data_IF_798006799866
#
_entry.id   IF_798006799866
#
_cell.length_a   1.000
_cell.length_b   1.000
_cell.length_c   1.000
_cell.angle_alpha   90.00
_cell.angle_beta   90.00
_cell.angle_gamma   90.00
#
_symmetry.space_group_name_H-M   'P 1'
#
loop_
_entity.id
_entity.type
_entity.pdbx_description
1 polymer ?
#
# COMPACT_ATOMS: atom_id res chain seq x y z
N UNK A 1 -14.49 -15.57 32.90
CA UNK A 1 -15.34 -14.29 32.13
C UNK A 1 -15.56 -15.35 31.11
N UNK A 2 -16.45 -15.64 30.64
CA UNK A 2 -16.66 -16.78 29.21
C UNK A 2 -17.04 -15.70 28.16
N UNK A 3 -16.15 -15.54 27.49
CA UNK A 3 -16.21 -14.37 26.03
C UNK A 3 -17.08 -15.43 25.48
N UNK A 4 -18.53 -15.27 25.18
CA UNK A 4 -19.24 -15.58 24.41
C UNK A 4 -19.10 -15.79 22.66
N UNK A 5 -18.33 -16.30 22.18
CA UNK A 5 -18.23 -16.66 20.41
C UNK A 5 -19.37 -16.77 19.63
N UNK A 6 -19.41 -14.99 19.39
CA UNK A 6 -19.90 -14.33 18.40
C UNK A 6 -19.96 -15.22 16.81
N UNK A 7 -21.06 -16.39 16.90
CA UNK A 7 -20.91 -16.56 15.75
C UNK A 7 -20.90 -15.44 14.40
N UNK A 8 -19.98 -15.36 14.23
CA UNK A 8 -19.69 -15.09 12.72
C UNK A 8 -20.30 -15.61 11.19
N UNK A 9 -21.72 -14.76 11.01
CA UNK A 9 -22.08 -15.68 9.79
C UNK A 9 -21.48 -14.95 8.52
N UNK A 10 -20.99 -16.43 8.51
CA UNK A 10 -20.02 -16.48 7.15
C UNK A 10 -20.74 -16.36 6.19
N UNK A 11 -20.72 -15.39 5.11
CA UNK A 11 -21.76 -16.18 3.85
C UNK A 11 -20.39 -16.81 2.57
N UNK A 12 -21.08 -17.35 1.72
CA UNK A 12 -20.41 -17.84 0.70
C UNK A 12 -21.22 -16.36 -0.70
N UNK A 13 -20.03 -16.18 -0.77
CA UNK A 13 -20.59 -14.75 -2.02
C UNK A 13 -20.04 -15.39 -3.09
N UNK A 14 -20.78 -15.30 -4.59
CA UNK A 14 -20.27 -15.28 -5.61
C UNK A 14 -18.72 -14.45 -6.07
N UNK A 15 -17.69 -14.66 -6.39
CA UNK A 15 -16.45 -14.07 -6.27
C UNK A 15 -16.03 -13.05 -7.29
N UNK A 16 -16.72 -13.77 -8.84
CA UNK A 16 -16.58 -13.36 -10.03
C UNK A 16 -14.81 -13.31 -10.67
N UNK A 17 -14.35 -13.76 -9.63
CA UNK A 17 -12.41 -13.41 -9.90
C UNK A 17 -12.22 -14.31 -11.26
N UNK A 18 -12.88 -15.73 -11.50
CA UNK A 18 -12.50 -16.37 -12.96
C UNK A 18 -12.66 -15.76 -13.99
N UNK A 19 -13.64 -14.96 -13.86
CA UNK A 19 -13.50 -13.67 -15.09
C UNK A 19 -12.18 -12.77 -15.46
N UNK A 20 -11.58 -12.95 -14.65
CA UNK A 20 -10.19 -11.83 -14.61
C UNK A 20 -8.91 -12.85 -14.90
N UNK A 21 -9.40 -13.83 -14.01
CA UNK A 21 -8.05 -14.66 -14.05
C UNK A 21 -6.68 -14.88 -15.67
N UNK A 22 -7.58 -15.05 -16.89
CA UNK A 22 -6.76 -14.95 -17.87
C UNK A 22 -6.35 -13.31 -18.60
N UNK A 23 -7.17 -12.42 -18.38
CA UNK A 23 -6.51 -10.56 -18.67
C UNK A 23 -5.31 -10.20 -18.13
N UNK A 24 -4.85 -9.84 -19.50
CA UNK A 24 -3.40 -9.40 -19.02
C UNK A 24 -3.59 -8.24 -18.05
N UNK A 25 -3.00 -7.85 -17.20
CA UNK A 25 -2.46 -5.72 -16.90
C UNK A 25 -2.28 -5.06 -17.89
N UNK A 26 -2.88 -4.19 -18.03
CA UNK A 26 -2.71 -3.22 -18.53
C UNK A 26 -2.01 -1.62 -18.17
N UNK A 27 -0.56 -1.74 -17.95
CA UNK A 27 -0.14 -0.35 -17.89
C UNK A 27 0.11 0.55 -18.46
N UNK A 28 -0.25 1.54 -17.38
CA UNK A 28 -0.63 2.81 -17.83
C UNK A 28 0.26 4.11 -17.07
N UNK A 29 1.46 3.54 -17.39
CA UNK A 29 2.58 4.61 -16.64
C UNK A 29 3.09 6.31 -17.45
N UNK A 30 2.17 6.51 -18.18
CA UNK A 30 3.01 7.59 -19.08
C UNK A 30 1.67 8.81 -19.65
N UNK A 31 0.85 8.98 -18.50
CA UNK A 31 -0.42 9.78 -18.58
C UNK A 31 0.78 11.32 -18.81
N UNK A 32 -0.56 12.46 -19.67
CA UNK A 32 0.45 13.87 -19.61
C UNK A 32 0.41 14.51 -18.69
N UNK A 33 -1.00 14.21 -18.21
CA UNK A 33 -1.29 15.06 -17.02
C UNK A 33 -1.60 13.96 -15.53
N UNK A 34 -1.21 14.32 -14.85
CA UNK A 34 -1.05 13.96 -13.16
C UNK A 34 -2.24 14.93 -12.57
N UNK A 35 -3.04 14.35 -11.70
CA UNK A 35 -4.03 15.28 -11.15
C UNK A 35 -3.75 14.32 -9.78
N UNK A 36 -3.32 15.05 -8.65
CA UNK A 36 -2.82 14.85 -7.33
C UNK A 36 -3.60 15.30 -6.45
N UNK A 37 -4.42 14.04 -5.67
CA UNK A 37 -5.22 14.63 -4.71
C UNK A 37 -4.94 15.61 -3.63
N UNK A 38 -5.53 16.44 -3.29
CA UNK A 38 -4.82 17.08 -1.98
C UNK A 38 -5.37 16.59 -0.45
N UNK A 39 -5.60 15.40 -0.59
CA UNK A 39 -6.69 14.87 0.66
C UNK A 39 -5.68 13.71 1.38
N UNK A 40 -5.88 13.12 2.47
CA UNK A 40 -5.51 11.83 3.01
C UNK A 40 -6.79 11.14 3.71
N UNK A 41 -7.37 10.11 3.18
CA UNK A 41 -8.46 9.82 3.55
C UNK A 41 -9.71 10.50 3.41
N UNK A 42 -9.73 10.59 4.57
CA UNK A 42 -11.23 11.81 4.84
C UNK A 42 -10.95 13.13 5.28
N UNK A 43 -9.24 13.21 5.30
CA UNK A 43 -8.98 14.70 5.97
C UNK A 43 -8.63 15.38 4.54
N UNK A 44 -9.33 16.67 4.44
CA UNK A 44 -9.02 17.25 3.44
C UNK A 44 -8.37 19.04 3.89
N UNK A 45 -7.79 19.01 4.82
CA UNK A 45 -6.68 19.91 5.86
C UNK A 45 -5.37 19.78 5.53
N UNK A 46 -4.83 20.21 4.49
CA UNK A 46 -4.24 20.53 3.73
C UNK A 46 -3.15 21.09 3.77
N UNK A 47 -1.82 21.58 4.00
CA UNK A 47 -1.10 22.62 4.20
C UNK A 47 -0.31 22.29 2.73
N UNK A 48 -0.39 23.10 1.63
CA UNK A 48 -0.23 23.08 0.20
C UNK A 48 1.29 23.98 -0.05
N UNK A 49 2.20 23.03 -0.32
CA UNK A 49 3.68 23.46 -0.14
C UNK A 49 4.09 24.02 -1.98
N UNK A 50 3.60 23.65 -2.97
CA UNK A 50 3.69 24.09 -3.90
C UNK A 50 2.86 25.20 -4.68
N UNK A 51 2.98 25.85 -6.24
CA UNK A 51 2.36 26.75 -6.48
C UNK A 51 2.50 26.60 -8.38
N UNK A 52 1.52 27.09 -8.87
CA UNK A 52 1.82 27.08 -10.36
C UNK A 52 3.25 27.45 -10.71
N UNK A 53 3.33 26.76 -11.77
CA UNK A 53 4.65 27.21 -12.26
C UNK A 53 6.05 26.03 -11.67
N UNK A 54 5.81 26.31 -10.42
CA UNK A 54 7.00 25.13 -9.54
C UNK A 54 7.28 24.17 -10.57
N UNK A 55 8.42 23.67 -10.61
CA UNK A 55 9.17 22.47 -11.46
C UNK A 55 8.96 21.14 -9.77
N UNK A 56 8.64 20.09 -10.65
CA UNK A 56 8.60 18.85 -8.93
C UNK A 56 9.64 17.31 -9.96
N UNK A 57 9.59 17.07 -8.83
CA UNK A 57 10.53 15.44 -9.15
C UNK A 57 9.75 14.76 -8.56
N UNK A 58 9.79 13.46 -8.85
CA UNK A 58 8.85 12.17 -8.32
C UNK A 58 9.96 12.00 -6.87
N UNK A 59 8.62 12.22 -5.74
CA UNK A 59 8.76 12.17 -4.18
C UNK A 59 8.48 13.78 -3.92
N UNK A 60 8.62 14.64 -4.59
CA UNK A 60 8.40 15.73 -4.46
C UNK A 60 7.20 16.04 -3.45
N UNK A 61 7.43 16.84 -2.07
CA UNK A 61 6.02 16.90 -0.89
C UNK A 61 5.04 18.05 -1.79
N UNK A 62 4.17 17.76 -2.19
CA UNK A 62 3.09 18.54 -2.56
C UNK A 62 2.21 19.23 -1.76
N UNK A 63 2.02 18.70 -0.78
CA UNK A 63 1.23 19.74 0.50
C UNK A 63 1.48 17.96 1.56
N UNK A 64 1.27 18.67 2.87
CA UNK A 64 1.24 18.02 4.05
C UNK A 64 0.02 17.68 4.70
N UNK A 65 -0.09 16.93 5.60
CA UNK A 65 -2.00 17.17 6.64
C UNK A 65 -1.27 17.92 7.76
N UNK A 66 -2.05 19.03 8.09
CA UNK A 66 -2.54 19.37 8.93
C UNK A 66 -2.95 18.18 10.40
N UNK A 67 -2.61 18.97 11.47
CA UNK A 67 -2.99 18.32 12.93
C UNK A 67 -1.89 17.10 13.01
N UNK A 68 -2.24 16.44 14.50
CA UNK A 68 -1.04 15.21 15.13
C UNK A 68 -0.59 14.46 13.94
N UNK A 69 -1.01 13.76 12.67
CA UNK A 69 -0.62 12.73 12.03
C UNK A 69 0.15 14.18 10.55
N UNK A 70 0.87 14.06 10.34
CA UNK A 70 1.42 14.72 9.47
C UNK A 70 1.82 14.09 8.37
N UNK A 71 0.92 13.41 7.87
CA UNK A 71 1.90 12.87 6.51
C UNK A 71 1.85 13.81 4.96
N UNK A 72 2.98 13.63 4.21
CA UNK A 72 2.95 14.23 3.21
C UNK A 72 2.73 13.80 2.03
N UNK A 73 2.38 14.67 1.10
CA UNK A 73 1.51 14.01 -0.17
C UNK A 73 2.07 14.43 -1.11
N UNK A 74 2.58 13.42 -1.79
CA UNK A 74 4.25 13.35 -2.85
C UNK A 74 3.71 13.04 -4.45
N UNK A 75 4.07 13.75 -4.96
CA UNK A 75 4.22 13.71 -6.64
C UNK A 75 4.37 12.53 -7.51
N UNK A 76 3.89 11.72 -7.99
CA UNK A 76 4.40 10.58 -8.49
C UNK A 76 5.09 10.88 -9.78
N UNK A 77 5.31 12.07 -10.35
CA UNK A 77 6.13 12.34 -11.46
C UNK A 77 6.63 13.61 -11.66
N UNK A 78 7.86 13.14 -12.64
CA UNK A 78 8.54 14.99 -12.47
C UNK A 78 7.83 15.60 -13.76
N UNK A 79 7.89 17.28 -13.20
CA UNK A 79 7.34 17.68 -13.88
C UNK A 79 6.97 19.48 -13.40
N UNK A 80 6.13 19.79 -14.31
CA UNK A 80 5.74 21.09 -13.98
C UNK A 80 4.27 21.50 -13.31
N UNK A 81 4.02 21.98 -12.29
CA UNK A 81 2.41 22.14 -11.76
C UNK A 81 1.77 23.28 -12.70
N UNK A 82 0.88 22.90 -13.29
CA UNK A 82 0.12 23.60 -14.30
C UNK A 82 -0.96 24.63 -13.75
N UNK A 83 -1.68 23.95 -12.52
CA UNK A 83 -3.40 24.63 -12.37
C UNK A 83 -3.41 23.96 -10.72
N UNK A 84 -3.98 24.03 -10.01
CA UNK A 84 -5.22 23.08 -9.58
C UNK A 84 -6.46 23.08 -9.51
N UNK A 85 -7.22 22.16 -9.67
CA UNK A 85 -8.39 21.71 -10.14
C UNK A 85 -8.95 21.13 -9.39
N UNK A 86 -10.81 21.43 -9.41
CA UNK A 86 -11.32 19.93 -8.87
C UNK A 86 -11.36 18.78 -9.32
N UNK A 87 -11.66 17.75 -8.94
CA UNK A 87 -11.56 16.68 -9.54
C UNK A 87 -12.56 15.66 -8.37
N UNK A 88 -13.23 14.80 -8.84
CA UNK A 88 -14.22 13.51 -8.24
C UNK A 88 -13.38 12.73 -7.46
N UNK A 89 -13.41 12.57 -6.24
CA UNK A 89 -12.93 11.92 -5.35
C UNK A 89 -13.58 10.29 -5.21
N UNK A 90 -13.08 9.35 -4.23
CA UNK A 90 -13.53 8.22 -3.82
C UNK A 90 -14.67 7.92 -3.27
N UNK A 91 -15.10 9.49 -2.79
CA UNK A 91 -16.28 9.57 -1.29
C UNK A 91 -17.25 10.29 -2.59
N UNK A 92 -17.00 9.89 -3.89
CA UNK A 92 -18.21 11.01 -4.22
C UNK A 92 -18.30 12.58 -4.42
N UNK A 93 -17.25 13.23 -3.69
CA UNK A 93 -17.36 14.65 -3.73
C UNK A 93 -16.12 15.28 -4.33
N UNK A 94 -16.14 16.38 -4.93
CA UNK A 94 -14.74 16.52 -5.84
C UNK A 94 -14.04 17.85 -4.46
N UNK A 95 -12.66 17.05 -4.45
CA UNK A 95 -11.63 17.52 -4.00
C UNK A 95 -10.50 18.43 -4.98
N UNK A 96 -10.17 19.51 -4.68
CA UNK A 96 -8.44 20.07 -4.95
C UNK A 96 -7.14 18.92 -5.60
N UNK A 97 -6.86 19.29 -6.19
CA UNK A 97 -6.18 18.35 -7.22
C UNK A 97 -4.81 19.22 -7.16
N UNK A 98 -3.60 19.34 -7.36
CA UNK A 98 -2.36 19.63 -7.93
C UNK A 98 -2.35 18.85 -9.72
N UNK A 99 -2.94 19.94 -10.29
CA UNK A 99 -2.11 19.60 -11.39
C UNK A 99 -1.10 19.22 -12.22
N UNK A 100 -0.48 18.29 -12.27
CA UNK A 100 1.14 18.40 -12.91
C UNK A 100 1.00 17.83 -14.45
N UNK A 101 1.85 17.76 -15.17
CA UNK A 101 2.46 18.26 -16.75
C UNK A 101 3.38 17.04 -16.70
N UNK A 102 3.54 16.15 -16.76
CA UNK A 102 4.32 14.93 -16.92
C UNK A 102 5.54 15.31 -17.75
N UNK A 103 7.06 15.75 -17.17
CA UNK A 103 7.78 15.49 -18.46
C UNK A 103 8.67 14.49 -19.43
N UNK A 104 7.76 13.27 -18.55
CA UNK A 104 7.94 11.51 -19.21
C UNK A 104 10.08 11.12 -18.82
N UNK A 105 10.65 12.64 -18.13
CA UNK A 105 11.74 12.49 -18.01
C UNK A 105 12.15 11.80 -16.65
N UNK A 106 10.98 10.91 -15.47
CA UNK A 106 10.62 10.03 -14.51
C UNK A 106 11.77 10.53 -13.33
N UNK A 107 12.41 11.90 -13.25
CA UNK A 107 13.60 12.51 -12.28
C UNK A 107 12.79 12.66 -10.84
N UNK A 108 13.37 11.54 -10.02
CA UNK A 108 13.11 11.24 -8.62
C UNK A 108 14.27 12.54 -7.81
N UNK A 109 13.26 12.80 -6.37
CA UNK A 109 14.08 13.41 -5.45
C UNK A 109 15.43 12.55 -5.02
N UNK A 110 16.29 13.32 -4.66
CA UNK A 110 17.47 12.69 -4.06
C UNK A 110 16.95 11.83 -2.63
N UNK A 111 17.77 9.94 -2.93
CA UNK A 111 17.03 9.59 -2.01
C UNK A 111 18.25 8.81 -1.24
N UNK A 112 18.29 9.01 0.52
CA UNK A 112 18.86 8.55 1.37
C UNK A 112 19.30 7.34 0.40
N UNK A 113 20.84 6.60 0.68
CA UNK A 113 21.18 5.27 0.71
C UNK A 113 21.58 4.90 2.21
N UNK A 114 20.65 3.64 2.72
CA UNK A 114 21.24 3.32 4.14
C UNK A 114 21.65 1.40 3.70
N UNK A 115 23.26 1.68 4.05
CA UNK A 115 23.74 -0.45 4.10
C UNK A 115 23.07 -0.41 5.03
N UNK A 116 22.65 -0.33 6.74
CA UNK A 116 21.69 -0.58 7.30
C UNK A 116 20.84 0.45 7.75
N UNK A 117 19.76 0.21 7.80
CA UNK A 117 18.59 1.08 8.46
C UNK A 117 18.17 0.41 9.69
N UNK A 118 18.07 1.19 10.90
CA UNK A 118 17.35 1.11 12.21
C UNK A 118 16.34 1.24 12.23
N UNK A 119 15.36 0.83 13.24
CA UNK A 119 14.01 1.16 13.58
C UNK A 119 13.63 3.16 13.55
N UNK A 120 14.36 3.43 14.06
CA UNK A 120 13.62 5.25 13.73
C UNK A 120 14.31 5.74 12.13
N UNK A 121 15.00 5.48 11.49
CA UNK A 121 15.07 5.67 10.10
C UNK A 121 14.20 4.75 9.28
N UNK A 122 14.01 3.94 9.48
CA UNK A 122 13.08 3.05 8.52
C UNK A 122 11.30 4.03 9.45
N UNK A 123 11.41 4.39 10.24
CA UNK A 123 10.15 4.65 10.41
C UNK A 123 10.03 6.51 9.88
N UNK A 124 11.17 6.87 9.82
CA UNK A 124 11.36 8.40 9.13
C UNK A 124 11.14 8.21 7.97
N UNK A 125 11.94 7.04 7.18
CA UNK A 125 12.04 6.88 5.38
C UNK A 125 10.19 6.70 5.57
N UNK A 126 9.44 5.62 5.92
CA UNK A 126 7.43 5.53 6.07
C UNK A 126 7.27 6.77 5.61
N UNK A 127 7.47 7.88 6.59
CA UNK A 127 6.89 8.99 7.31
C UNK A 127 7.18 10.00 5.76
N UNK A 128 8.39 9.98 5.49
CA UNK A 128 8.79 10.92 4.42
C UNK A 128 8.24 10.78 3.27
N UNK A 129 8.18 9.00 2.94
CA UNK A 129 7.48 9.20 0.84
C UNK A 129 6.39 8.65 1.36
N UNK A 130 5.37 9.02 2.25
CA UNK A 130 4.12 9.12 2.36
C UNK A 130 3.64 8.04 2.38
N UNK A 131 3.83 6.79 2.68
CA UNK A 131 3.57 5.04 2.84
C UNK A 131 2.51 5.13 3.68
N UNK A 132 1.20 4.60 3.25
CA UNK A 132 -0.18 4.39 3.93
C UNK A 132 -0.79 3.44 3.94
N UNK A 133 -1.75 3.05 4.30
CA UNK A 133 -2.48 1.80 4.19
C UNK A 133 -3.63 1.57 2.68
N UNK A 134 -3.55 1.97 1.57
CA UNK A 134 -4.27 1.92 0.35
C UNK A 134 -5.27 0.98 0.43
N UNK A 135 -5.69 0.15 0.89
CA UNK A 135 -6.48 -1.01 0.63
C UNK A 135 -7.82 -0.56 1.40
N UNK A 136 -7.48 0.89 2.55
CA UNK A 136 -8.91 0.92 3.88
C UNK A 136 -8.45 2.70 4.10
N UNK A 137 -8.51 2.73 5.39
CA UNK A 137 -8.61 4.36 5.84
C UNK A 137 -7.68 4.98 5.27
N UNK A 138 -6.05 4.55 4.89
CA UNK A 138 -5.50 5.56 4.63
C UNK A 138 -4.48 5.79 5.79
N UNK A 139 -4.23 4.91 6.64
CA UNK A 139 -3.41 4.49 7.80
C UNK A 139 -2.31 4.73 7.33
N UNK A 140 -1.57 5.85 8.39
CA UNK A 140 0.07 5.82 7.79
C UNK A 140 0.82 4.90 8.37
N UNK A 141 1.46 4.35 7.69
CA UNK A 141 2.48 2.93 8.11
C UNK A 141 3.23 2.96 8.82
N UNK A 142 3.63 4.36 8.88
CA UNK A 142 5.11 4.43 10.02
C UNK A 142 4.61 4.56 11.72
N UNK A 143 3.07 4.91 11.84
CA UNK A 143 2.41 4.88 13.53
C UNK A 143 2.10 3.33 13.36
N UNK A 144 1.66 2.68 12.26
CA UNK A 144 1.44 1.03 12.57
C UNK A 144 2.52 0.62 12.90
N UNK A 145 4.06 0.87 12.38
CA UNK A 145 5.37 0.16 12.96
C UNK A 145 5.76 0.18 13.90
N UNK A 146 5.64 2.02 14.82
CA UNK A 146 6.18 2.61 16.09
C UNK A 146 5.36 1.67 17.24
N UNK A 147 5.09 0.62 17.05
CA UNK A 147 4.72 -0.25 18.29
C UNK A 147 5.89 -0.93 18.63
N UNK A 148 5.95 -1.43 19.62
CA UNK A 148 7.53 -1.80 20.72
C UNK A 148 7.06 -3.03 20.69
N UNK A 149 5.84 -3.40 20.96
CA UNK A 149 5.39 -5.12 21.98
C UNK A 149 4.92 -5.80 20.02
N UNK A 150 5.66 -5.82 19.06
CA UNK A 150 4.96 -6.66 17.71
C UNK A 150 5.43 -7.81 18.18
N UNK A 151 4.83 -8.93 18.27
CA UNK A 151 5.22 -10.33 17.89
C UNK A 151 5.09 -11.11 16.96
N UNK A 152 3.82 -10.89 16.76
CA UNK A 152 3.60 -11.39 14.56
C UNK A 152 3.12 -10.49 14.23
N UNK A 153 3.41 -10.48 12.58
CA UNK A 153 3.28 -9.86 11.31
C UNK A 153 2.22 -10.56 10.41
N UNK A 154 1.22 -10.37 10.40
CA UNK A 154 0.10 -10.61 9.71
C UNK A 154 -0.17 -9.87 8.37
N UNK A 155 0.18 -10.69 7.25
CA UNK A 155 0.31 -10.19 6.28
C UNK A 155 -1.22 -10.91 5.45
N UNK A 156 -2.24 -10.02 5.38
CA UNK A 156 -3.54 -10.36 4.82
C UNK A 156 -3.46 -10.48 3.31
N UNK A 157 -3.46 -11.52 2.45
CA UNK A 157 -3.15 -11.97 1.27
C UNK A 157 -4.96 -12.82 0.87
N UNK A 158 -5.69 -12.59 1.89
CA UNK A 158 -6.87 -13.14 1.32
C UNK A 158 -8.00 -11.95 0.27
N UNK A 159 -8.00 -11.21 -0.08
CA UNK A 159 -8.21 -10.44 -0.85
C UNK A 159 -9.91 -10.86 -0.93
N UNK A 160 -11.19 -10.57 -0.23
CA UNK A 160 -12.69 -11.03 -0.05
C UNK A 160 -13.47 -10.18 -0.67
N UNK A 161 -13.24 -9.64 -1.46
CA UNK A 161 -14.37 -8.47 -2.65
C UNK A 161 -14.29 -9.51 -3.61
N UNK A 162 -15.72 -9.02 -4.28
CA UNK A 162 -15.70 -9.72 -5.91
C UNK A 162 -15.11 -8.75 -7.10
N UNK A 163 -14.56 -9.59 -7.88
CA UNK A 163 -13.61 -8.86 -9.07
C UNK A 163 -12.37 -8.64 -8.79
N UNK A 164 -11.93 -8.50 -7.25
CA UNK A 164 -10.78 -7.64 -7.23
C UNK A 164 -10.01 -8.65 -7.35
N UNK A 165 -8.85 -8.49 -7.53
CA UNK A 165 -7.59 -9.74 -8.21
C UNK A 165 -6.36 -8.82 -7.66
N UNK A 166 -6.22 -7.48 -7.29
CA UNK A 166 -4.83 -6.79 -7.02
C UNK A 166 -4.10 -7.38 -6.06
N UNK A 167 -4.01 -7.98 -5.19
CA UNK A 167 -2.78 -8.57 -4.10
C UNK A 167 -2.68 -9.98 -4.98
N UNK A 168 -3.61 -11.02 -5.40
CA UNK A 168 -3.33 -11.98 -6.32
C UNK A 168 -2.51 -11.71 -7.29
N UNK A 169 -2.37 -11.00 -8.02
CA UNK A 169 -1.32 -10.59 -8.95
C UNK A 169 0.11 -9.67 -8.34
N UNK A 170 -0.13 -9.13 -7.55
CA UNK A 170 1.10 -8.47 -7.25
C UNK A 170 1.70 -9.33 -6.36
N UNK A 171 1.44 -9.99 -5.72
CA UNK A 171 1.83 -11.80 -5.02
C UNK A 171 2.39 -12.24 -5.90
N UNK A 172 1.99 -12.36 -7.33
CA UNK A 172 2.05 -13.60 -7.95
C UNK A 172 3.35 -12.89 -8.67
N UNK A 173 3.63 -11.22 -9.22
CA UNK A 173 4.35 -11.28 -10.12
C UNK A 173 5.52 -10.48 -9.51
N UNK A 174 5.58 -10.14 -7.93
CA UNK A 174 6.50 -9.47 -6.98
C UNK A 174 6.81 -10.21 -5.77
N UNK A 175 6.72 -11.70 -5.58
CA UNK A 175 6.70 -12.80 -4.61
C UNK A 175 8.22 -12.79 -3.77
N UNK A 176 9.04 -12.29 -4.43
CA UNK A 176 10.64 -12.57 -3.73
C UNK A 176 10.72 -10.90 -3.17
N UNK A 177 10.32 -10.12 -3.94
CA UNK A 177 10.66 -8.15 -3.30
C UNK A 177 9.39 -8.43 -1.71
N UNK A 178 8.14 -9.18 -2.04
CA UNK A 178 7.62 -9.08 -0.82
C UNK A 178 8.16 -9.34 0.38
N UNK A 179 8.23 -11.17 -0.08
CA UNK A 179 9.03 -11.95 1.05
C UNK A 179 10.78 -11.13 1.63
N UNK A 180 11.08 -10.41 0.57
CA UNK A 180 12.10 -9.70 1.08
C UNK A 180 11.73 -8.26 2.24
N UNK A 181 10.71 -7.76 1.20
CA UNK A 181 10.08 -6.72 2.12
C UNK A 181 9.27 -7.05 3.66
N UNK A 182 8.59 -8.20 3.80
CA UNK A 182 8.38 -8.64 4.85
C UNK A 182 9.66 -9.09 5.68
N UNK A 183 10.89 -9.90 5.20
CA UNK A 183 11.85 -10.58 6.18
C UNK A 183 12.63 -8.80 6.80
N UNK A 184 12.37 -7.91 6.04
CA UNK A 184 13.27 -6.77 6.29
C UNK A 184 12.19 -6.01 7.60
N UNK A 185 11.08 -6.35 7.29
CA UNK A 185 10.23 -5.27 8.79
C UNK A 185 10.43 -6.72 10.00
N UNK A 186 10.87 -8.14 9.66
CA UNK A 186 10.71 -8.68 11.00
C UNK A 186 12.47 -8.47 11.62
N UNK A 187 13.26 -8.12 11.04
CA UNK A 187 14.53 -7.68 11.77
C UNK A 187 14.61 -6.20 12.05
N UNK A 188 13.99 -5.49 11.25
CA UNK A 188 13.79 -4.31 12.28
C UNK A 188 13.41 -4.15 13.35
N UNK A 189 12.05 -4.67 13.31
CA UNK A 189 10.70 -4.58 14.37
C UNK A 189 11.41 -5.52 15.34
N UNK A 190 12.60 -6.36 14.86
CA UNK A 190 12.53 -7.72 16.15
C UNK A 190 11.72 -8.73 16.48
N UNK A 191 10.58 -8.78 15.06
CA UNK A 191 9.11 -9.55 15.33
C UNK A 191 9.78 -11.08 14.92
N UNK A 192 9.25 -11.84 15.96
CA UNK A 192 9.72 -13.54 15.54
C UNK A 192 9.00 -13.87 14.52
N UNK A 193 7.35 -13.85 13.95
CA UNK A 193 7.13 -14.45 12.95
C UNK A 193 6.53 -13.32 12.22
N UNK A 194 6.17 -13.87 10.59
CA UNK A 194 5.38 -13.68 10.03
C UNK A 194 4.13 -14.55 9.31
N UNK A 195 2.93 -14.46 9.43
CA UNK A 195 2.16 -15.16 8.51
C UNK A 195 1.46 -14.67 7.79
N UNK A 196 1.67 -15.13 6.23
CA UNK A 196 0.96 -14.73 5.09
C UNK A 196 -0.39 -15.92 5.02
N UNK A 197 -1.40 -15.27 5.32
CA UNK A 197 -2.82 -15.49 5.36
C UNK A 197 -3.48 -15.71 3.86
N UNK A 198 -3.23 -16.90 3.05
CA UNK A 198 -3.49 -17.45 1.85
C UNK A 198 -5.00 -17.92 1.38
N UNK A 199 -6.38 -17.83 0.54
CA UNK A 199 -7.21 -18.40 0.68
C UNK A 199 -6.63 -19.98 -0.35
N UNK A 200 -7.09 -21.25 0.52
CA UNK A 200 -6.86 -22.51 -0.08
C UNK A 200 -7.47 -22.68 -1.54
N UNK A 201 -8.24 -21.73 -2.22
CA UNK A 201 -8.28 -21.80 -3.61
C UNK A 201 -7.59 -21.29 -4.55
N UNK A 202 -6.92 -20.05 -3.99
CA UNK A 202 -5.46 -19.45 -4.56
C UNK A 202 -4.40 -20.57 -4.70
N UNK A 203 -5.01 -21.88 -5.36
CA UNK A 203 -3.81 -23.13 -5.49
C UNK A 203 -2.17 -22.64 -6.34
N UNK A 204 -2.64 -21.90 -7.04
CA UNK A 204 -1.24 -21.57 -8.03
C UNK A 204 -0.17 -20.26 -7.10
N UNK A 205 -0.95 -19.32 -6.17
CA UNK A 205 -0.47 -18.29 -5.46
C UNK A 205 0.23 -19.41 -4.74
N UNK A 206 -0.24 -20.24 -3.67
CA UNK A 206 0.52 -21.29 -2.41
C UNK A 206 1.36 -21.76 -2.91
N UNK A 207 1.59 -22.76 -4.47
CA UNK A 207 2.71 -23.05 -4.90
C UNK A 207 3.36 -22.32 -5.49
N UNK A 208 3.61 -20.48 -5.42
CA UNK A 208 4.15 -19.98 -5.94
C UNK A 208 4.88 -19.66 -4.76
N UNK A 209 4.31 -19.23 -3.86
CA UNK A 209 5.05 -18.90 -2.62
C UNK A 209 5.96 -19.65 -2.06
N UNK A 210 5.00 -20.91 -1.90
CA UNK A 210 6.21 -22.24 -1.88
C UNK A 210 7.22 -22.40 -2.08
N UNK A 211 7.65 -22.30 -3.45
CA UNK A 211 9.20 -22.44 -3.95
C UNK A 211 9.92 -20.69 -3.17
N UNK A 212 9.60 -19.88 -2.94
CA UNK A 212 10.76 -18.89 -2.06
C UNK A 212 10.64 -19.15 -0.89
N UNK A 213 9.66 -19.61 -0.14
CA UNK A 213 9.73 -19.74 1.12
C UNK A 213 10.75 -20.29 1.85
N UNK A 214 11.62 -21.37 1.24
CA UNK A 214 12.46 -21.73 2.00
C UNK A 214 13.44 -21.39 2.25
N UNK A 215 14.17 -20.19 1.92
CA UNK A 215 15.10 -19.08 2.25
C UNK A 215 14.61 -18.16 3.71
N UNK A 216 13.06 -18.16 4.21
CA UNK A 216 13.01 -17.31 4.39
C UNK A 216 12.25 -17.98 5.83
N UNK A 217 13.01 -17.89 6.82
CA UNK A 217 12.79 -19.09 8.16
C UNK A 217 11.82 -19.03 9.11
N UNK A 218 11.29 -17.28 8.94
CA UNK A 218 10.59 -16.59 10.10
C UNK A 218 9.21 -16.28 9.20
N UNK A 219 8.86 -16.74 7.60
CA UNK A 219 8.13 -16.80 7.18
C UNK A 219 6.97 -17.50 6.96
N UNK A 220 5.47 -17.48 7.58
CA UNK A 220 4.92 -18.82 6.72
C UNK A 220 3.58 -18.57 5.91
N UNK A 221 3.35 -19.43 5.56
CA UNK A 221 1.98 -19.83 4.71
C UNK A 221 0.69 -20.05 5.49
N UNK A 222 -0.30 -19.47 6.01
CA UNK A 222 -1.39 -20.17 6.07
C UNK A 222 -2.64 -20.32 5.72
N UNK A 223 -3.16 -21.46 4.97
CA UNK A 223 -3.99 -21.18 3.99
C UNK A 223 -5.49 -21.28 4.99
N UNK A 224 -6.08 -20.48 4.37
CA UNK A 224 -7.78 -20.17 5.18
C UNK A 224 -8.72 -20.35 4.32
N UNK A 225 -10.03 -20.63 4.87
CA UNK A 225 -11.01 -21.01 4.54
C UNK A 225 -11.53 -20.20 2.99
N UNK A 226 -12.39 -20.29 2.22
CA UNK A 226 -12.71 -19.68 0.90
C UNK A 226 -13.68 -19.15 1.47
N UNK A 227 -14.06 -18.00 2.31
CA UNK A 227 -15.47 -17.45 3.22
C UNK A 227 -15.50 -15.90 2.88
N UNK A 228 -15.98 -15.23 3.41
CA UNK A 228 -16.69 -13.93 3.42
C UNK A 228 -17.54 -13.55 4.46
N UNK A 229 -16.64 -12.79 5.73
CA UNK A 229 -15.35 -11.94 5.53
C UNK A 229 -14.03 -12.80 5.90
N UNK A 230 -12.97 -12.66 5.44
CA UNK A 230 -12.41 -13.66 5.59
C UNK A 230 -10.77 -12.74 5.94
N UNK A 231 -10.75 -11.80 5.28
CA UNK A 231 -9.52 -10.69 5.03
C UNK A 231 -9.71 -9.38 6.65
#
# INVERSE_FOLDING_TARGET
MFIESRVIKVLKIPNHKSELKNKKIAIYNKPEYVYIPLVNGSDTDITVLVKKGDYVYKGTHLGKRKGNIKIPIISTVSGKVVDFVAKPYMNGLEVKCVKIENDFKEKCVETKNYEKINKEAFLELLHDNGIIGLGGAGFPTHIKYDNKEIKYLLVNAVECEPYITADYEVLKTHTEEILEGIDMILEINNIDEAIIAVKKSNVELIKILNNFIGTYLKIKIKEVPNLYPMG
#
